data_IF_322807661372
#
_entry.id   IF_322807661372
#
_cell.length_a   1.000
_cell.length_b   1.000
_cell.length_c   1.000
_cell.angle_alpha   90.00
_cell.angle_beta   90.00
_cell.angle_gamma   90.00
#
_symmetry.space_group_name_H-M   'P 1'
#
loop_
_entity.id
_entity.type
_entity.pdbx_description
1 polymer ?
#
# COMPACT_ATOMS: atom_id res chain seq x y z
N UNK A 1 26.98 14.33 -20.93
CA UNK A 1 25.74 14.46 -19.69
C UNK A 1 25.72 13.41 -18.72
N UNK A 2 25.68 13.37 -17.37
CA UNK A 2 25.79 12.31 -16.87
C UNK A 2 24.73 11.81 -17.08
N UNK A 3 24.51 10.70 -16.22
CA UNK A 3 23.21 9.60 -16.41
C UNK A 3 21.83 9.82 -15.63
N UNK A 4 22.20 10.58 -14.62
CA UNK A 4 21.32 11.09 -13.33
C UNK A 4 20.43 12.11 -14.01
N UNK A 5 21.28 13.19 -14.97
CA UNK A 5 19.71 13.90 -15.49
C UNK A 5 19.16 13.78 -16.78
N UNK A 6 20.06 12.16 -17.45
CA UNK A 6 19.23 11.62 -18.46
C UNK A 6 17.88 10.91 -17.67
N UNK A 7 18.49 10.32 -16.86
CA UNK A 7 16.92 9.83 -16.10
C UNK A 7 16.04 11.07 -15.46
N UNK A 8 16.70 11.87 -14.74
CA UNK A 8 15.87 13.19 -14.24
C UNK A 8 14.83 13.39 -14.89
N UNK A 9 15.33 14.10 -16.52
CA UNK A 9 14.50 14.53 -17.84
C UNK A 9 13.78 13.14 -17.69
N UNK A 10 14.13 12.20 -18.00
CA UNK A 10 13.42 11.31 -18.91
C UNK A 10 11.84 10.92 -17.56
N UNK A 11 12.56 10.85 -16.10
CA UNK A 11 11.37 11.10 -14.79
C UNK A 11 10.54 11.85 -14.87
N UNK A 12 10.82 13.03 -15.24
CA UNK A 12 10.07 14.42 -15.48
C UNK A 12 9.12 14.13 -16.66
N UNK A 13 10.00 13.89 -17.74
CA UNK A 13 8.96 13.25 -19.08
C UNK A 13 7.84 12.50 -18.40
N UNK A 14 7.81 11.35 -17.93
CA UNK A 14 6.94 10.45 -17.41
C UNK A 14 6.08 10.97 -16.58
N UNK A 15 6.15 11.83 -15.50
CA UNK A 15 5.48 12.41 -14.92
C UNK A 15 4.68 13.73 -15.76
N UNK A 16 5.10 14.11 -16.39
CA UNK A 16 4.19 15.23 -17.76
C UNK A 16 3.67 14.70 -18.65
N UNK A 17 3.81 13.43 -18.89
CA UNK A 17 2.77 12.70 -19.77
C UNK A 17 1.66 11.68 -18.82
N UNK A 18 2.05 10.78 -17.48
CA UNK A 18 0.97 11.02 -16.58
C UNK A 18 0.20 11.74 -16.39
N UNK A 19 0.55 13.27 -16.10
CA UNK A 19 -0.56 14.22 -15.54
C UNK A 19 -1.55 14.67 -17.09
N UNK A 20 -1.09 14.82 -18.01
CA UNK A 20 -1.60 14.94 -19.19
C UNK A 20 -2.24 13.38 -19.65
N UNK A 21 -2.13 12.27 -19.56
CA UNK A 21 -2.81 11.17 -19.74
C UNK A 21 -4.11 10.63 -18.80
N UNK A 22 -4.01 11.56 -16.97
CA UNK A 22 -4.93 11.44 -16.82
C UNK A 22 -6.41 11.57 -16.68
N UNK A 23 -7.36 11.20 -17.03
CA UNK A 23 -8.70 11.52 -17.70
C UNK A 23 -9.56 11.42 -16.02
N UNK A 24 -8.90 11.43 -14.95
CA UNK A 24 -9.85 11.43 -13.98
C UNK A 24 -10.71 12.87 -13.39
N UNK A 25 -11.44 13.12 -12.18
CA UNK A 25 -11.76 14.24 -12.16
C UNK A 25 -10.63 14.82 -11.20
N UNK A 26 -10.74 16.47 -11.47
CA UNK A 26 -9.25 17.04 -10.98
C UNK A 26 -8.16 16.17 -11.16
N UNK A 27 -7.94 15.50 -11.45
CA UNK A 27 -6.25 14.75 -11.75
C UNK A 27 -6.02 14.37 -10.29
N UNK A 28 -7.38 13.48 -9.79
CA UNK A 28 -6.88 13.06 -8.52
C UNK A 28 -6.03 11.99 -8.68
N UNK A 29 -6.11 10.76 -9.85
CA UNK A 29 -5.07 9.63 -10.04
C UNK A 29 -3.88 10.03 -10.10
N UNK A 30 -3.43 11.51 -10.56
CA UNK A 30 -2.32 11.77 -10.85
C UNK A 30 -1.87 12.24 -9.43
N UNK A 31 -2.69 13.19 -8.50
CA UNK A 31 -2.26 13.47 -7.22
C UNK A 31 -1.97 12.59 -6.63
N UNK A 32 -2.58 11.59 -6.21
CA UNK A 32 -2.64 10.26 -5.51
C UNK A 32 -1.39 9.56 -5.62
N UNK A 33 -0.65 9.00 -7.13
CA UNK A 33 0.59 8.96 -7.41
C UNK A 33 2.15 10.11 -7.17
N UNK A 34 1.57 11.34 -6.98
CA UNK A 34 2.75 12.39 -7.45
C UNK A 34 3.81 11.92 -6.13
N UNK A 35 3.58 11.89 -4.89
CA UNK A 35 4.58 11.50 -4.09
C UNK A 35 5.64 10.62 -4.46
N UNK A 36 4.93 9.23 -5.20
CA UNK A 36 5.95 8.11 -5.39
C UNK A 36 6.80 9.22 -6.71
N UNK A 37 6.53 9.79 -7.65
CA UNK A 37 7.43 9.97 -8.49
C UNK A 37 8.85 11.25 -8.31
N UNK A 38 8.13 11.79 -7.08
CA UNK A 38 9.03 12.58 -6.41
C UNK A 38 10.02 11.72 -5.60
N UNK A 39 9.92 10.40 -4.88
CA UNK A 39 10.89 10.19 -4.67
C UNK A 39 11.92 9.46 -6.11
N UNK A 40 11.06 8.79 -7.10
CA UNK A 40 11.29 8.33 -8.14
C UNK A 40 12.86 8.95 -8.63
N UNK A 41 12.24 10.77 -9.17
CA UNK A 41 13.23 11.64 -9.67
C UNK A 41 14.31 11.39 -8.88
N UNK A 42 14.58 11.81 -7.35
CA UNK A 42 15.37 11.68 -6.37
C UNK A 42 16.07 10.49 -6.25
N UNK A 43 15.84 9.73 -6.41
CA UNK A 43 16.08 8.32 -5.59
C UNK A 43 18.03 8.62 -6.60
N UNK A 44 18.44 8.28 -7.60
CA UNK A 44 19.52 8.56 -7.96
C UNK A 44 20.42 9.31 -7.71
N UNK A 45 20.00 10.70 -7.37
CA UNK A 45 20.51 11.60 -6.71
C UNK A 45 21.42 11.40 -5.32
N UNK A 46 20.30 10.53 -4.49
CA UNK A 46 20.51 10.25 -3.19
C UNK A 46 21.65 9.34 -3.44
N UNK A 47 21.48 8.50 -4.14
CA UNK A 47 22.75 7.56 -4.62
C UNK A 47 24.26 7.95 -4.31
N UNK A 48 23.98 8.92 -5.97
CA UNK A 48 25.53 9.83 -5.96
C UNK A 48 26.00 10.63 -5.24
N UNK A 49 25.19 11.20 -4.87
CA UNK A 49 26.16 12.42 -3.57
C UNK A 49 26.52 11.32 -2.31
N UNK A 50 26.32 10.06 -2.26
CA UNK A 50 26.74 9.45 -0.93
C UNK A 50 25.81 9.59 0.13
N UNK A 51 24.99 10.30 -0.29
CA UNK A 51 23.83 10.46 1.08
C UNK A 51 23.19 9.00 1.22
N UNK A 52 23.85 8.41 2.63
CA UNK A 52 23.12 6.92 2.96
C UNK A 52 23.92 6.20 2.90
N UNK A 53 25.67 6.15 2.55
CA UNK A 53 27.03 5.69 2.36
C UNK A 53 27.17 5.28 3.71
N UNK A 54 26.67 5.77 5.12
CA UNK A 54 26.48 5.12 6.14
C UNK A 54 25.38 4.24 6.79
N UNK A 55 24.37 4.13 5.86
CA UNK A 55 23.29 3.06 6.07
C UNK A 55 23.79 1.41 5.21
N UNK A 56 25.31 0.77 4.39
CA UNK A 56 25.53 0.01 4.15
C UNK A 56 26.55 -0.57 5.21
N UNK A 57 26.48 -1.82 5.70
CA UNK A 57 27.40 -1.87 6.48
C UNK A 57 28.06 -2.97 5.82
N UNK A 58 27.96 -3.70 4.71
CA UNK A 58 29.39 -4.28 4.14
C UNK A 58 29.90 -3.80 2.72
N UNK A 59 29.51 -3.06 1.94
CA UNK A 59 29.62 -2.77 0.66
C UNK A 59 29.46 -1.21 0.16
N UNK A 60 30.04 -0.72 -0.73
CA UNK A 60 29.64 0.45 -1.63
C UNK A 60 28.92 0.11 -2.88
N UNK A 61 27.79 -0.11 -3.35
CA UNK A 61 27.18 -0.42 -4.13
C UNK A 61 27.32 1.16 -5.03
N UNK A 62 27.28 0.38 -6.47
CA UNK A 62 27.24 1.24 -7.75
C UNK A 62 26.56 0.86 -8.83
N UNK A 63 25.61 2.15 -8.93
CA UNK A 63 24.47 1.54 -10.20
C UNK A 63 25.64 1.21 -11.47
N UNK A 64 24.97 -0.08 -12.02
CA UNK A 64 25.48 -0.37 -13.24
C UNK A 64 24.00 -0.43 -14.49
N UNK A 65 24.35 -0.17 -15.80
CA UNK A 65 23.49 -0.17 -16.75
C UNK A 65 22.29 -0.98 -16.11
N UNK A 66 21.90 -2.10 -15.81
CA UNK A 66 21.18 -2.99 -15.13
C UNK A 66 20.08 -2.29 -14.58
N UNK A 67 20.89 -1.66 -13.46
CA UNK A 67 20.00 -0.70 -12.61
C UNK A 67 19.45 0.46 -13.13
N UNK A 68 20.41 1.43 -14.24
CA UNK A 68 19.62 2.11 -14.99
C UNK A 68 18.65 1.58 -15.70
N UNK A 69 18.31 0.80 -16.36
CA UNK A 69 17.23 0.01 -17.29
C UNK A 69 16.30 0.23 -16.38
N UNK A 70 15.94 -0.62 -15.25
CA UNK A 70 15.25 -0.86 -14.25
C UNK A 70 14.59 0.16 -13.82
N UNK A 71 15.26 1.16 -13.46
CA UNK A 71 14.52 2.60 -12.88
C UNK A 71 13.80 3.22 -14.03
N UNK A 72 14.29 2.88 -15.62
CA UNK A 72 13.69 3.37 -16.74
C UNK A 72 12.71 3.09 -16.87
N UNK A 73 12.10 1.49 -16.86
CA UNK A 73 11.06 0.54 -16.72
C UNK A 73 10.12 0.70 -15.49
N UNK A 74 10.76 1.08 -14.36
CA UNK A 74 9.62 1.35 -13.52
C UNK A 74 9.19 3.21 -13.42
N UNK A 75 10.02 3.97 -14.00
CA UNK A 75 9.17 5.30 -14.93
C UNK A 75 8.63 4.89 -15.76
N UNK A 76 8.80 4.10 -16.75
CA UNK A 76 7.87 4.09 -17.82
C UNK A 76 6.53 3.43 -17.65
N UNK A 77 6.64 2.45 -16.35
CA UNK A 77 5.56 2.16 -15.95
C UNK A 77 4.15 3.04 -15.73
N UNK A 78 4.16 4.12 -15.27
CA UNK A 78 3.30 4.95 -14.53
C UNK A 78 2.46 5.40 -16.07
N UNK A 79 2.92 5.80 -16.76
CA UNK A 79 2.58 6.71 -17.91
C UNK A 79 1.43 5.32 -18.30
N UNK A 80 2.19 4.06 -18.64
CA UNK A 80 1.70 3.27 -19.65
C UNK A 80 0.61 2.92 -18.46
N UNK A 81 0.07 2.64 -17.22
CA UNK A 81 -1.19 2.61 -16.03
C UNK A 81 -2.06 3.78 -16.49
N UNK A 82 -1.44 4.62 -16.59
CA UNK A 82 -2.76 6.06 -16.79
C UNK A 82 -3.13 5.36 -17.90
N UNK A 83 -2.19 5.19 -19.45
CA UNK A 83 -2.99 5.47 -20.57
C UNK A 83 -3.68 3.94 -20.71
N UNK A 84 -3.56 2.80 -20.01
CA UNK A 84 -4.43 1.58 -19.93
C UNK A 84 -5.71 2.47 -19.24
N UNK A 85 -5.33 3.41 -17.97
CA UNK A 85 -6.85 3.47 -17.44
C UNK A 85 -7.52 4.07 -18.64
N UNK A 86 -7.22 5.55 -19.60
CA UNK A 86 -7.47 6.39 -20.29
C UNK A 86 -8.52 5.58 -21.85
N UNK A 87 -7.92 4.10 -21.74
CA UNK A 87 -8.27 3.29 -23.11
C UNK A 87 -9.06 2.39 -22.77
N UNK A 88 -9.56 2.28 -21.36
CA UNK A 88 -10.42 1.27 -20.85
C UNK A 88 -11.74 2.04 -21.02
N UNK A 89 -11.79 3.32 -19.93
CA UNK A 89 -12.44 4.29 -19.35
C UNK A 89 -12.55 5.75 -20.16
N UNK A 90 -12.97 5.45 -21.45
CA UNK A 90 -12.50 6.69 -22.25
C UNK A 90 -13.35 7.76 -21.99
N UNK A 91 -14.42 8.24 -20.54
CA UNK A 91 -14.88 8.74 -19.56
C UNK A 91 -14.18 9.08 -18.67
N UNK A 92 -14.64 10.72 -17.54
CA UNK A 92 -13.62 10.61 -16.75
C UNK A 92 -13.81 9.75 -15.45
N UNK A 93 -13.33 9.34 -14.58
CA UNK A 93 -13.47 8.51 -13.57
C UNK A 93 -14.01 9.41 -12.55
N UNK A 94 -15.26 10.08 -12.75
CA UNK A 94 -16.08 10.46 -11.52
C UNK A 94 -16.41 9.49 -10.52
N UNK A 95 -15.42 9.28 -9.01
CA UNK A 95 -15.99 8.76 -7.92
C UNK A 95 -16.94 8.71 -7.61
N UNK A 96 -17.74 10.29 -7.56
CA UNK A 96 -19.16 10.26 -7.16
C UNK A 96 -20.16 9.60 -6.99
N UNK A 97 -20.52 9.44 -5.37
CA UNK A 97 -22.00 8.37 -6.11
C UNK A 97 -23.25 9.37 -5.25
N UNK A 98 -24.29 9.67 -5.83
CA UNK A 98 -25.36 10.68 -5.18
C UNK A 98 -25.82 10.35 -3.82
N UNK A 99 -26.41 9.05 -2.70
CA UNK A 99 -27.00 8.55 -2.14
C UNK A 99 -26.78 7.24 -1.95
N UNK A 100 -26.22 7.25 -1.34
CA UNK A 100 -25.78 5.98 -0.22
C UNK A 100 -27.12 5.90 1.03
N UNK A 101 -26.96 6.89 1.41
CA UNK A 101 -28.33 6.63 2.62
C UNK A 101 -29.39 6.01 2.26
N UNK A 102 -29.63 6.41 0.94
CA UNK A 102 -30.89 5.90 0.23
C UNK A 102 -31.36 4.49 -0.39
N UNK A 103 -30.09 4.02 -0.30
CA UNK A 103 -29.75 2.44 -1.12
C UNK A 103 -29.03 1.71 -0.18
N UNK A 104 -28.45 1.93 1.10
CA UNK A 104 -28.46 0.69 2.16
C UNK A 104 -28.90 1.12 3.41
N UNK A 105 -29.26 -0.24 4.06
CA UNK A 105 -29.85 0.11 5.62
C UNK A 105 -29.18 0.47 6.98
N UNK A 106 -29.06 1.40 7.44
CA UNK A 106 -28.18 2.08 8.23
C UNK A 106 -28.02 1.28 9.60
N UNK A 107 -29.00 0.44 9.72
CA UNK A 107 -29.08 -0.61 10.90
C UNK A 107 -27.79 -1.50 10.23
N UNK A 108 -27.70 -2.35 9.41
CA UNK A 108 -27.16 -3.19 9.12
C UNK A 108 -25.50 -2.86 8.75
N UNK A 109 -25.62 -1.51 7.82
CA UNK A 109 -24.27 -0.88 7.97
C UNK A 109 -23.23 -0.64 9.39
N UNK A 110 -24.13 -0.31 10.28
CA UNK A 110 -23.93 -0.52 11.77
C UNK A 110 -23.36 -1.97 12.29
N UNK A 111 -24.34 -3.12 12.05
CA UNK A 111 -23.85 -4.59 12.52
C UNK A 111 -22.47 -4.84 12.08
N UNK A 112 -22.58 -4.76 10.80
CA UNK A 112 -21.28 -4.83 9.96
C UNK A 112 -19.80 -4.20 10.47
N UNK A 113 -20.07 -2.82 10.89
CA UNK A 113 -19.00 -2.24 11.43
C UNK A 113 -18.78 -2.72 12.60
N UNK A 114 -19.63 -2.83 13.54
CA UNK A 114 -19.08 -3.41 15.22
C UNK A 114 -18.86 -4.72 14.84
N UNK A 115 -19.31 -5.85 14.45
CA UNK A 115 -19.23 -7.13 13.61
C UNK A 115 -17.14 -6.68 13.32
N UNK A 116 -16.92 -6.00 12.30
CA UNK A 116 -15.51 -5.98 11.98
C UNK A 116 -14.86 -5.58 12.90
N UNK A 117 -15.48 -4.87 13.46
CA UNK A 117 -14.14 -4.09 14.50
C UNK A 117 -14.11 -4.86 15.90
N UNK A 118 -15.01 -5.96 16.05
CA UNK A 118 -14.40 -6.40 17.32
C UNK A 118 -13.96 -8.17 16.98
N UNK A 119 -14.12 -8.20 15.38
CA UNK A 119 -13.40 -9.21 15.14
C UNK A 119 -12.30 -8.94 14.61
N UNK A 120 -11.46 -7.91 14.70
CA UNK A 120 -9.98 -7.16 14.44
C UNK A 120 -9.61 -6.83 15.68
N UNK A 121 -10.70 -6.71 16.63
CA UNK A 121 -9.80 -6.43 18.40
C UNK A 121 -9.68 -8.01 18.96
N UNK A 122 -10.20 -9.09 18.04
CA UNK A 122 -10.45 -10.15 18.94
C UNK A 122 -8.98 -10.99 18.00
N UNK A 123 -8.92 -10.87 16.80
CA UNK A 123 -7.69 -11.16 15.92
C UNK A 123 -6.25 -10.21 16.71
N UNK A 124 -6.50 -9.01 16.66
CA UNK A 124 -5.30 -8.30 17.79
C UNK A 124 -5.10 -8.94 19.16
N UNK A 125 -5.90 -8.87 20.07
CA UNK A 125 -5.80 -9.91 20.96
C UNK A 125 -4.89 -10.90 21.03
N UNK A 126 -5.19 -12.06 19.99
CA UNK A 126 -4.70 -12.90 20.14
C UNK A 126 -3.20 -12.95 19.75
N UNK A 127 -2.97 -12.25 18.56
CA UNK A 127 -2.01 -11.64 18.28
C UNK A 127 -1.01 -11.05 19.05
N UNK A 128 -1.47 -9.98 19.90
CA UNK A 128 -0.66 -9.85 20.92
C UNK A 128 -0.16 -10.79 22.24
N UNK A 129 -1.13 -12.00 22.73
CA UNK A 129 -0.61 -12.34 23.42
C UNK A 129 0.41 -13.48 23.07
N UNK A 130 0.40 -13.53 21.80
CA UNK A 130 1.41 -14.28 21.34
C UNK A 130 2.92 -13.74 21.54
N UNK A 131 3.34 -12.09 21.83
CA UNK A 131 4.00 -11.68 21.94
C UNK A 131 3.67 -11.49 23.32
N UNK A 132 3.32 -12.50 24.20
CA UNK A 132 2.97 -12.14 25.69
C UNK A 132 3.08 -10.70 26.16
N UNK A 133 2.24 -9.85 25.53
CA UNK A 133 1.84 -8.39 25.26
C UNK A 133 2.66 -7.59 25.56
N UNK A 134 3.56 -7.45 25.09
CA UNK A 134 5.45 -7.06 24.96
C UNK A 134 5.10 -5.50 23.86
N UNK A 135 4.91 -4.92 24.26
CA UNK A 135 5.36 -3.60 23.48
C UNK A 135 6.74 -3.50 23.25
N UNK A 136 7.22 -3.94 24.33
CA UNK A 136 9.06 -3.66 24.57
C UNK A 136 9.69 -4.23 23.13
N UNK A 137 9.52 -5.77 23.04
CA UNK A 137 9.83 -6.67 21.98
C UNK A 137 9.65 -6.09 20.73
N UNK A 138 9.05 -5.02 20.66
CA UNK A 138 8.69 -4.49 19.45
C UNK A 138 10.26 -3.59 19.19
N UNK A 139 10.35 -2.71 19.96
CA UNK A 139 11.17 -2.07 19.67
C UNK A 139 13.03 -3.12 19.95
N UNK A 140 12.78 -3.79 21.26
CA UNK A 140 14.42 -4.19 21.37
C UNK A 140 15.00 -5.33 20.61
N UNK A 141 13.54 -6.41 19.98
CA UNK A 141 13.85 -7.64 19.00
C UNK A 141 12.61 -7.44 18.20
N UNK A 142 12.87 -7.11 16.96
CA UNK A 142 11.49 -6.56 16.22
C UNK A 142 10.96 -7.25 15.25
N UNK A 143 12.18 -8.30 14.95
CA UNK A 143 11.53 -9.56 14.22
C UNK A 143 11.33 -10.28 14.86
N UNK A 144 11.54 -10.70 16.00
CA UNK A 144 11.41 -12.13 16.95
C UNK A 144 9.61 -11.39 17.12
N UNK A 145 9.54 -10.12 17.31
CA UNK A 145 7.81 -9.40 17.41
C UNK A 145 7.42 -9.50 16.29
N UNK A 146 7.39 -9.97 14.75
CA UNK A 146 6.82 -9.92 13.89
C UNK A 146 6.74 -11.39 13.56
N UNK A 147 7.10 -12.00 13.63
CA UNK A 147 7.34 -13.51 14.03
C UNK A 147 6.63 -14.45 14.34
N UNK A 148 6.55 -14.03 15.65
CA UNK A 148 5.83 -14.36 16.92
C UNK A 148 4.12 -13.67 16.75
N UNK A 149 3.78 -12.27 16.65
CA UNK A 149 2.71 -11.54 16.38
C UNK A 149 2.22 -12.19 14.98
N UNK A 150 2.65 -12.21 14.24
CA UNK A 150 1.83 -13.17 12.54
C UNK A 150 2.08 -14.00 12.59
N UNK A 151 2.87 -14.82 13.75
CA UNK A 151 2.47 -16.79 13.39
C UNK A 151 1.41 -17.02 12.68
N UNK A 152 -0.06 -16.91 13.07
CA UNK A 152 -0.76 -17.67 12.70
C UNK A 152 -1.62 -16.94 11.09
N UNK A 153 -1.62 -17.08 10.43
CA UNK A 153 -2.39 -16.44 9.40
C UNK A 153 -3.87 -15.59 9.12
N UNK A 154 -4.41 -17.03 9.61
CA UNK A 154 -5.83 -16.98 9.51
C UNK A 154 -6.59 -16.01 10.57
N UNK A 155 -6.00 -15.69 11.71
CA UNK A 155 -5.90 -14.48 12.98
C UNK A 155 -5.50 -13.56 12.47
N UNK A 156 -4.53 -13.19 11.60
CA UNK A 156 -4.05 -12.10 10.93
C UNK A 156 -4.69 -11.54 10.03
N UNK A 157 -5.75 -12.59 9.27
CA UNK A 157 -7.24 -12.67 8.31
C UNK A 157 -8.56 -11.35 9.07
N UNK A 158 -8.27 -12.04 10.80
CA UNK A 158 -9.45 -11.38 11.35
C UNK A 158 -8.94 -10.22 11.46
N UNK A 159 -7.37 -9.87 12.09
CA UNK A 159 -7.33 -8.74 12.20
C UNK A 159 -7.08 -7.49 11.27
N UNK A 160 -6.86 -8.08 10.20
CA UNK A 160 -7.02 -7.01 9.08
C UNK A 160 -8.39 -6.45 8.53
N UNK A 161 -9.20 -7.31 9.36
CA UNK A 161 -10.72 -6.31 9.42
C UNK A 161 -10.50 -5.06 9.71
N UNK A 162 -9.33 -4.83 10.22
CA UNK A 162 -9.48 -2.97 10.36
C UNK A 162 -9.90 -2.17 9.58
N UNK A 163 -8.91 -2.31 9.13
CA UNK A 163 -9.49 -1.64 7.23
C UNK A 163 -10.97 -1.55 6.74
N UNK A 164 -11.77 -2.48 6.44
CA UNK A 164 -12.46 -2.37 6.32
C UNK A 164 -13.95 -2.20 7.50
N UNK A 165 -13.38 -1.85 8.37
CA UNK A 165 -14.14 -1.58 9.41
C UNK A 165 -13.95 -0.13 9.61
N UNK A 166 -12.75 0.45 9.46
CA UNK A 166 -12.27 2.13 9.12
C UNK A 166 -12.85 2.56 7.97
N UNK A 167 -13.02 1.66 6.77
CA UNK A 167 -14.12 2.15 5.80
C UNK A 167 -15.58 2.25 5.77
N UNK A 168 -15.84 1.10 6.83
CA UNK A 168 -17.72 1.69 7.60
C UNK A 168 -17.98 2.72 8.58
N UNK A 169 -16.39 2.76 9.41
CA UNK A 169 -16.89 3.88 9.65
C UNK A 169 -16.85 5.57 8.83
N UNK A 170 -16.30 5.65 7.85
CA UNK A 170 -16.21 6.52 6.87
C UNK A 170 -17.60 6.52 6.41
N UNK A 171 -18.30 5.60 6.10
CA UNK A 171 -19.59 5.50 5.48
C UNK A 171 -20.91 5.90 6.64
N UNK A 172 -20.68 5.61 7.73
CA UNK A 172 -21.18 5.51 8.58
C UNK A 172 -21.63 7.48 9.37
N UNK A 173 -19.93 7.79 9.21
CA UNK A 173 -19.99 9.43 9.03
C UNK A 173 -20.77 10.38 7.99
N UNK A 174 -20.93 9.81 6.91
CA UNK A 174 -21.18 10.44 5.64
C UNK A 174 -22.87 10.16 5.29
N UNK A 175 -23.21 9.00 6.29
CA UNK A 175 -24.80 8.82 6.27
C UNK A 175 -25.54 9.58 7.43
N UNK A 176 -24.64 10.24 8.13
CA UNK A 176 -24.68 10.74 9.38
C UNK A 176 -25.41 9.96 10.61
N UNK A 177 -25.17 8.68 10.36
CA UNK A 177 -25.53 7.90 11.46
C UNK A 177 -24.27 7.36 12.86
N UNK A 178 -23.39 8.88 12.62
CA UNK A 178 -22.12 8.34 13.38
C UNK A 178 -22.58 8.65 15.09
N UNK A 179 -22.19 7.23 16.38
CA UNK A 179 -22.26 7.31 17.38
C UNK A 179 -20.44 7.99 17.85
N UNK A 180 -20.80 8.13 19.59
CA UNK A 180 -19.60 8.90 19.77
C UNK A 180 -18.69 7.26 20.34
N UNK A 181 -19.50 5.98 20.47
CA UNK A 181 -19.41 4.77 20.64
C UNK A 181 -18.58 4.33 19.09
N UNK A 182 -18.85 4.45 18.12
CA UNK A 182 -18.31 4.19 16.57
C UNK A 182 -17.12 5.35 16.63
N UNK A 183 -16.81 6.43 17.01
CA UNK A 183 -15.78 6.95 17.27
C UNK A 183 -14.17 6.47 18.09
N UNK A 184 -14.53 5.85 19.36
CA UNK A 184 -14.36 5.17 20.18
C UNK A 184 -13.58 3.79 19.98
N UNK A 185 -14.29 3.34 19.25
CA UNK A 185 -14.05 1.57 18.35
C UNK A 185 -13.12 1.97 17.11
N UNK A 186 -13.80 2.69 16.33
CA UNK A 186 -12.61 3.66 15.32
C UNK A 186 -11.21 4.02 15.99
N UNK A 187 -11.33 4.70 16.62
CA UNK A 187 -9.98 5.00 17.74
C UNK A 187 -8.81 3.98 17.29
N UNK A 188 -9.96 3.03 18.40
CA UNK A 188 -8.89 1.89 19.24
C UNK A 188 -8.37 0.60 18.04
N UNK A 189 -9.08 0.90 16.84
CA UNK A 189 -8.89 -0.14 15.69
C UNK A 189 -8.27 0.34 15.08
N UNK A 190 -7.89 1.72 14.91
CA UNK A 190 -6.57 2.45 14.23
C UNK A 190 -5.38 2.64 15.18
N UNK A 191 -5.36 2.59 16.19
CA UNK A 191 -3.95 2.09 17.07
C UNK A 191 -4.05 0.92 17.08
N UNK A 192 -4.65 -0.34 16.93
CA UNK A 192 -4.84 -1.30 16.79
C UNK A 192 -3.74 -1.62 15.92
N UNK A 193 -3.64 -0.83 15.01
CA UNK A 193 -3.13 -1.47 13.53
C UNK A 193 -1.40 -1.05 13.74
N UNK A 194 -1.04 -0.45 14.47
CA UNK A 194 0.29 -0.04 14.88
C UNK A 194 1.44 -1.05 15.70
N UNK A 195 0.05 -2.10 16.34
CA UNK A 195 0.64 -3.24 17.13
C UNK A 195 1.12 -4.26 16.41
N UNK A 196 0.63 -4.25 15.11
CA UNK A 196 1.19 -5.27 13.86
C UNK A 196 3.18 -4.83 13.57
N UNK A 197 3.34 -3.79 14.29
CA UNK A 197 4.64 -3.35 14.06
C UNK A 197 5.21 -3.04 12.70
N UNK A 198 5.80 -3.34 12.32
CA UNK A 198 6.94 -2.49 10.48
C UNK A 198 6.19 -2.82 9.85
N UNK A 199 5.15 -3.56 9.98
CA UNK A 199 4.10 -4.03 8.25
C UNK A 199 3.54 -2.87 7.84
N UNK A 200 3.32 -2.41 6.71
CA UNK A 200 2.33 -1.83 6.03
C UNK A 200 1.03 -1.82 6.63
N UNK A 201 0.03 -2.14 7.46
CA UNK A 201 -0.96 -2.04 8.03
C UNK A 201 -1.16 -1.05 8.61
N UNK A 202 -0.62 -0.05 8.91
CA UNK A 202 -0.93 1.29 9.37
C UNK A 202 -0.99 1.93 8.07
N UNK A 203 -0.43 1.74 7.11
CA UNK A 203 -0.36 2.91 5.54
C UNK A 203 -2.00 2.26 4.89
N UNK A 204 -2.27 1.07 5.28
CA UNK A 204 -3.70 0.39 4.63
C UNK A 204 -4.80 1.11 5.53
N UNK A 205 -4.36 1.38 6.73
CA UNK A 205 -5.77 1.78 8.16
C UNK A 205 -5.66 3.44 7.47
N UNK A 206 -4.70 3.54 7.16
CA UNK A 206 -5.13 5.42 6.75
C UNK A 206 -5.50 5.53 4.94
N UNK A 207 -4.77 5.05 4.31
CA UNK A 207 -4.80 5.45 2.90
C UNK A 207 -6.37 4.82 2.24
N UNK A 208 -6.59 3.38 2.58
CA UNK A 208 -7.75 2.78 2.55
C UNK A 208 -9.14 3.54 2.67
N UNK A 209 -9.45 4.04 3.84
CA UNK A 209 -10.49 4.65 4.31
C UNK A 209 -10.36 6.23 3.87
N UNK A 210 -9.31 6.74 3.75
CA UNK A 210 -9.15 8.10 2.87
C UNK A 210 -9.17 8.02 1.64
N UNK A 211 -8.80 7.15 1.05
CA UNK A 211 -9.00 7.00 -0.59
C UNK A 211 -10.79 7.08 -0.87
N UNK A 212 -11.36 5.88 0.34
CA UNK A 212 -12.80 5.67 0.33
C UNK A 212 -13.69 6.95 0.22
N UNK A 213 -13.28 7.71 1.23
CA UNK A 213 -13.57 9.14 1.14
C UNK A 213 -13.43 9.99 0.10
N UNK A 214 -12.13 9.83 -0.63
CA UNK A 214 -11.98 10.79 -1.38
C UNK A 214 -13.25 10.20 -2.48
N UNK A 215 -12.96 9.02 -3.35
CA UNK A 215 -14.51 8.40 -4.16
C UNK A 215 -15.69 8.86 -3.47
N UNK A 216 -15.82 8.65 -2.05
CA UNK A 216 -17.96 9.15 -1.11
C UNK A 216 -18.11 10.73 -1.85
N UNK A 217 -16.44 11.86 -1.54
CA UNK A 217 -17.06 13.09 -1.57
C UNK A 217 -16.76 13.87 -2.77
N UNK A 218 -15.86 12.90 -3.40
CA UNK A 218 -15.38 14.00 -4.62
C UNK A 218 -13.97 15.09 -4.03
N UNK A 219 -12.84 14.47 -5.20
CA UNK A 219 -11.27 15.20 -4.77
C UNK A 219 -11.55 16.64 -4.39
N UNK A 220 -12.49 17.66 -4.75
CA UNK A 220 -12.36 19.04 -5.11
C UNK A 220 -12.77 19.27 -3.72
N UNK A 221 -13.81 18.86 -3.13
CA UNK A 221 -13.99 19.08 -1.43
C UNK A 221 -12.99 18.76 -0.71
N UNK A 222 -12.13 17.39 -0.62
CA UNK A 222 -11.40 17.11 0.67
C UNK A 222 -9.52 17.35 -0.04
N UNK A 223 -9.89 17.92 -1.16
CA UNK A 223 -7.68 18.15 -1.83
C UNK A 223 -7.25 18.42 -0.76
N UNK A 224 -7.29 19.49 -0.09
CA UNK A 224 -6.93 20.53 1.00
C UNK A 224 -5.99 19.73 1.99
N UNK A 225 -7.85 19.60 2.73
CA UNK A 225 -7.64 17.96 3.82
C UNK A 225 -6.51 16.62 3.33
N UNK A 226 -6.78 16.17 2.16
CA UNK A 226 -5.17 15.23 1.79
C UNK A 226 -4.37 15.35 1.58
N UNK A 227 -4.09 16.52 0.96
CA UNK A 227 -2.79 17.10 1.16
C UNK A 227 -2.52 17.40 2.23
N UNK A 228 -3.07 17.46 3.59
CA UNK A 228 -2.34 18.29 4.67
C UNK A 228 -2.14 16.58 5.80
N UNK A 229 -3.14 15.52 5.02
CA UNK A 229 -2.99 14.36 5.79
C UNK A 229 -1.99 13.58 5.48
N UNK A 230 -1.76 13.33 4.24
CA UNK A 230 -0.45 12.82 3.32
C UNK A 230 0.89 13.83 3.91
N UNK A 231 0.96 15.04 4.05
CA UNK A 231 1.99 15.80 4.83
C UNK A 231 2.36 15.58 6.42
N UNK A 232 1.19 15.13 6.87
CA UNK A 232 1.11 14.84 8.36
C UNK A 232 1.56 13.20 8.90
N UNK A 233 1.02 12.31 7.84
CA UNK A 233 1.70 11.23 7.52
C UNK A 233 2.88 10.97 7.44
N UNK A 234 3.36 11.82 6.63
CA UNK A 234 4.74 11.66 5.71
C UNK A 234 5.62 11.71 7.32
N UNK A 235 5.29 13.60 7.79
CA UNK A 235 6.19 13.56 9.02
C UNK A 235 5.86 12.60 10.32
N UNK A 236 5.36 11.83 10.32
CA UNK A 236 4.76 10.94 11.51
C UNK A 236 5.19 9.57 11.30
N UNK A 237 5.24 9.20 9.89
CA UNK A 237 6.04 8.38 9.62
C UNK A 237 7.53 8.45 9.21
N UNK A 238 8.14 9.63 9.75
CA UNK A 238 9.47 10.03 10.00
C UNK A 238 9.99 9.56 11.21
N UNK A 239 9.39 9.96 11.86
CA UNK A 239 9.02 9.94 13.42
C UNK A 239 9.11 8.78 13.57
N UNK A 240 8.46 7.76 13.65
CA UNK A 240 8.10 6.62 13.78
C UNK A 240 9.15 5.37 13.52
N UNK A 241 9.84 5.57 12.15
CA UNK A 241 11.02 5.33 11.47
C UNK A 241 12.20 5.37 12.03
N UNK A 242 12.43 6.87 12.62
CA UNK A 242 13.46 6.99 13.45
C UNK A 242 13.55 6.23 14.45
N UNK A 243 12.06 6.53 15.79
CA UNK A 243 12.16 5.54 16.62
C UNK A 243 12.08 4.01 16.63
N UNK A 244 11.64 3.06 15.16
CA UNK A 244 11.78 2.20 15.63
C UNK A 244 13.36 1.75 14.80
N UNK A 245 13.48 2.01 13.98
CA UNK A 245 14.99 1.73 13.64
C UNK A 245 16.24 2.27 13.51
N UNK A 246 16.13 3.40 14.47
CA UNK A 246 17.74 3.47 15.34
C UNK A 246 17.98 4.69 14.64
N UNK A 247 17.63 6.03 15.36
CA UNK A 247 18.24 7.01 14.90
C UNK A 247 19.94 6.88 15.26
N UNK A 248 21.10 7.04 14.34
CA UNK A 248 21.96 7.56 14.82
C UNK A 248 22.15 8.79 15.52
N UNK A 249 23.27 8.57 16.22
CA UNK A 249 23.53 10.30 17.03
C UNK A 249 22.78 11.61 16.10
N UNK A 250 23.65 11.23 14.95
CA UNK A 250 22.90 12.67 13.70
C UNK A 250 21.53 11.89 13.04
N UNK A 251 20.57 13.14 13.17
CA UNK A 251 19.12 13.02 12.41
C UNK A 251 19.01 13.24 10.93
N UNK A 252 19.18 12.04 10.22
CA UNK A 252 19.05 12.23 8.76
C UNK A 252 17.30 12.13 8.86
N UNK A 253 16.99 13.73 7.96
CA UNK A 253 15.62 13.82 7.60
C UNK A 253 14.81 12.75 6.21
N UNK A 254 15.95 12.03 5.76
CA UNK A 254 15.84 10.94 4.72
C UNK A 254 15.38 9.61 5.72
N UNK A 255 14.85 9.39 6.88
CA UNK A 255 14.56 8.32 7.79
C UNK A 255 13.02 7.91 7.30
N UNK A 256 12.56 8.85 6.34
CA UNK A 256 10.98 7.67 5.76
C UNK A 256 11.48 7.31 4.74
N UNK A 257 12.93 7.83 4.01
CA UNK A 257 13.23 7.02 2.92
C UNK A 257 14.16 5.45 3.06
N UNK A 258 14.63 5.32 4.70
CA UNK A 258 14.39 4.07 4.96
C UNK A 258 13.94 2.98 5.51
N UNK A 259 12.72 3.27 5.01
CA UNK A 259 11.81 2.28 4.55
C UNK A 259 11.96 1.54 2.97
N UNK A 260 11.65 2.67 2.27
CA UNK A 260 11.68 2.71 0.99
C UNK A 260 12.60 2.08 0.21
N UNK A 261 13.50 2.88 0.23
CA UNK A 261 15.54 2.94 0.00
C UNK A 261 15.56 1.41 0.17
N UNK A 262 15.95 0.86 1.40
CA UNK A 262 16.23 -0.71 1.60
C UNK A 262 15.63 -1.81 1.03
N UNK A 263 14.23 -1.44 0.47
CA UNK A 263 13.61 -2.27 -0.57
C UNK A 263 14.32 -2.20 -2.24
N UNK A 264 14.64 -1.03 -2.51
CA UNK A 264 15.39 -0.59 -3.57
C UNK A 264 17.04 -1.14 -3.91
N UNK A 265 17.52 -0.66 -2.50
CA UNK A 265 18.74 -0.90 -2.64
C UNK A 265 18.79 -2.40 -2.55
N UNK A 266 18.35 -3.07 -1.65
CA UNK A 266 18.21 -4.94 -2.15
C UNK A 266 17.63 -5.36 -3.53
N UNK A 267 16.68 -4.78 -3.76
CA UNK A 267 16.29 -4.96 -5.14
C UNK A 267 17.40 -5.07 -6.51
N UNK A 268 18.37 -3.50 -6.55
CA UNK A 268 19.02 -3.67 -7.29
C UNK A 268 20.49 -4.39 -7.34
N UNK A 269 21.09 -4.69 -5.83
CA UNK A 269 21.95 -5.46 -5.59
C UNK A 269 21.83 -6.94 -6.01
N UNK A 270 20.13 -7.25 -5.52
CA UNK A 270 20.04 -8.66 -6.15
C UNK A 270 19.61 -8.86 -7.60
N UNK A 271 19.86 -7.99 -8.52
CA UNK A 271 19.59 -8.01 -9.78
C UNK A 271 21.17 -7.95 -10.40
N UNK A 272 21.91 -7.38 -9.62
CA UNK A 272 23.26 -7.36 -10.12
C UNK A 272 23.90 -8.27 -9.56
N UNK A 273 23.98 -8.95 -8.75
CA UNK A 273 24.67 -10.20 -8.26
C UNK A 273 24.57 -11.34 -8.78
N UNK A 274 23.11 -11.65 -8.56
CA UNK A 274 22.68 -13.15 -9.00
C UNK A 274 20.99 -12.34 -10.47
N UNK A 275 21.55 -12.23 -11.63
CA UNK A 275 20.20 -11.90 -12.36
C UNK A 275 18.75 -12.89 -12.45
N UNK A 276 17.96 -12.68 -11.74
CA UNK A 276 17.11 -13.40 -11.38
C UNK A 276 15.80 -13.92 -12.45
N UNK A 277 16.36 -15.06 -12.88
CA UNK A 277 15.43 -15.23 -14.24
C UNK A 277 13.58 -15.30 -13.84
N UNK A 278 13.23 -14.52 -14.69
CA UNK A 278 11.70 -14.46 -14.88
C UNK A 278 10.67 -15.13 -15.04
N UNK A 279 10.18 -15.92 -14.10
CA UNK A 279 9.54 -17.47 -14.16
C UNK A 279 8.31 -17.32 -13.60
N UNK A 280 7.55 -18.17 -14.46
CA UNK A 280 5.99 -18.28 -14.05
C UNK A 280 5.74 -18.91 -12.88
N UNK A 281 5.14 -18.27 -11.55
CA UNK A 281 5.01 -18.76 -10.40
C UNK A 281 3.57 -19.25 -10.16
N UNK A 282 4.05 -20.88 -11.05
CA UNK A 282 3.18 -21.82 -10.79
C UNK A 282 2.56 -21.95 -9.01
N UNK A 283 3.90 -21.95 -8.67
CA UNK A 283 3.65 -22.56 -7.07
C UNK A 283 3.04 -21.21 -6.39
N UNK A 284 3.07 -20.10 -6.57
CA UNK A 284 2.37 -18.57 -5.86
C UNK A 284 0.93 -18.40 -5.92
N UNK A 285 1.03 -19.10 -7.10
CA UNK A 285 -0.77 -19.47 -7.54
C UNK A 285 -1.71 -20.62 -6.44
N UNK A 286 -0.78 -21.41 -6.29
CA UNK A 286 -1.45 -22.30 -5.70
C UNK A 286 -1.35 -22.58 -4.09
N UNK A 287 -0.52 -21.29 -3.27
CA UNK A 287 0.38 -20.92 -2.05
C UNK A 287 1.19 -21.78 -1.92
N UNK A 288 2.06 -22.37 -2.69
CA UNK A 288 3.11 -22.84 -2.12
C UNK A 288 4.38 -21.92 -2.11
N UNK A 289 5.21 -21.07 -1.01
CA UNK A 289 6.36 -20.54 -1.12
C UNK A 289 7.29 -21.88 -1.79
N UNK A 290 7.92 -21.53 -2.64
CA UNK A 290 9.37 -22.76 -2.68
C UNK A 290 10.04 -22.78 -1.17
N UNK A 291 10.65 -23.84 -0.75
CA UNK A 291 11.54 -23.83 0.01
C UNK A 291 12.67 -23.18 -0.31
N UNK A 292 13.10 -22.19 -0.09
CA UNK A 292 14.17 -21.74 -0.89
C UNK A 292 14.44 -21.30 0.77
N UNK A 293 16.05 -21.58 0.63
CA UNK A 293 16.91 -21.62 1.90
C UNK A 293 17.28 -20.18 2.38
N UNK A 294 16.41 -19.61 2.97
CA UNK A 294 16.52 -17.89 3.48
C UNK A 294 17.92 -17.47 4.33
N UNK A 295 18.75 -18.40 4.74
CA UNK A 295 20.05 -18.69 5.93
C UNK A 295 20.98 -18.09 4.59
N UNK A 296 20.84 -18.45 3.66
CA UNK A 296 21.88 -18.46 3.00
C UNK A 296 22.39 -17.36 1.61
N UNK A 297 20.88 -16.53 1.89
CA UNK A 297 21.06 -15.19 1.02
C UNK A 297 21.52 -14.07 2.22
N UNK A 298 21.17 -14.19 3.24
CA UNK A 298 21.64 -13.02 4.67
C UNK A 298 23.10 -12.41 4.33
N UNK A 299 24.09 -13.29 3.45
CA UNK A 299 25.42 -13.24 3.28
C UNK A 299 26.00 -12.19 2.43
N UNK A 300 25.07 -11.20 1.89
CA UNK A 300 24.98 -10.16 0.95
C UNK A 300 23.60 -9.16 0.83
N UNK A 301 23.98 -7.88 1.41
CA UNK A 301 22.66 -6.82 0.99
C UNK A 301 22.76 -5.89 2.10
N UNK A 302 21.79 -4.87 1.53
CA UNK A 302 21.62 -3.90 2.79
C UNK A 302 21.53 -4.02 3.66
N UNK A 303 22.37 -3.72 5.17
CA UNK A 303 22.09 -4.60 6.40
C UNK A 303 22.14 -3.14 6.81
N UNK A 304 20.97 -2.32 7.13
CA UNK A 304 21.03 -0.99 7.54
C UNK A 304 20.90 -1.44 9.60
N UNK A 305 20.55 -2.63 9.80
CA UNK A 305 20.51 -2.90 11.08
C UNK A 305 20.57 -4.77 10.95
N UNK A 306 21.03 -5.26 11.06
CA UNK A 306 20.98 -6.91 11.90
C UNK A 306 19.61 -7.02 12.36
N UNK A 307 19.00 -6.57 13.32
CA UNK A 307 17.61 -6.64 13.61
C UNK A 307 16.64 -6.43 12.79
N UNK A 308 16.67 -5.41 11.40
CA UNK A 308 15.96 -5.21 10.63
C UNK A 308 15.94 -5.59 9.10
N UNK A 309 17.18 -6.77 8.69
CA UNK A 309 16.91 -7.12 7.44
C UNK A 309 15.85 -7.72 6.92
N UNK A 310 14.86 -7.22 6.23
CA UNK A 310 13.71 -8.01 5.31
C UNK A 310 14.78 -8.93 4.26
N UNK A 311 14.33 -10.22 4.07
CA UNK A 311 14.40 -10.84 2.92
C UNK A 311 13.19 -9.99 1.88
N UNK A 312 13.72 -9.22 0.64
CA UNK A 312 13.56 -8.58 -0.05
C UNK A 312 12.33 -9.50 -0.58
N UNK A 313 10.82 -9.77 -0.69
CA UNK A 313 9.76 -10.14 -1.07
C UNK A 313 9.89 -9.46 -2.23
N UNK A 314 10.80 -8.14 -2.89
CA UNK A 314 10.85 -8.15 -4.19
C UNK A 314 12.15 -9.30 -5.22
N UNK A 315 12.81 -9.83 -4.16
CA UNK A 315 14.04 -10.91 -4.77
C UNK A 315 12.53 -12.01 -5.20
N UNK A 316 11.75 -12.56 -4.51
CA UNK A 316 11.01 -13.22 -4.72
C UNK A 316 9.90 -12.95 -5.94
N UNK A 317 10.00 -12.05 -5.92
CA UNK A 317 9.10 -10.70 -6.98
C UNK A 317 9.90 -11.06 -8.38
N UNK A 318 11.11 -10.91 -8.57
CA UNK A 318 11.88 -10.86 -10.03
C UNK A 318 11.81 -12.35 -10.37
N UNK A 319 11.75 -13.12 -9.31
CA UNK A 319 11.27 -14.59 -9.37
C UNK A 319 10.11 -15.07 -9.58
N UNK A 320 9.06 -14.25 -9.74
CA UNK A 320 7.51 -14.19 -9.82
C UNK A 320 7.10 -13.39 -10.80
N UNK A 321 7.87 -12.45 -11.34
CA UNK A 321 7.38 -11.46 -12.14
C UNK A 321 5.72 -11.63 -12.72
N UNK A 322 4.85 -11.16 -11.55
CA UNK A 322 3.85 -11.20 -11.83
C UNK A 322 3.15 -9.91 -12.34
N UNK A 323 3.34 -9.16 -13.62
CA UNK A 323 3.02 -7.96 -14.45
C UNK A 323 1.39 -8.64 -14.82
N UNK A 324 1.21 -10.15 -14.83
CA UNK A 324 -0.40 -10.75 -14.37
C UNK A 324 -1.00 -10.74 -13.31
N UNK A 325 -0.93 -10.66 -12.15
CA UNK A 325 -1.68 -10.52 -11.36
C UNK A 325 -1.86 -9.19 -10.95
N UNK A 326 -1.03 -7.40 -11.05
CA UNK A 326 -1.51 -6.69 -11.41
C UNK A 326 -2.46 -6.24 -12.60
N UNK A 327 -1.97 -7.09 -14.13
CA UNK A 327 -3.17 -6.47 -14.76
C UNK A 327 -4.44 -7.97 -14.80
N UNK A 328 -3.79 -8.93 -14.12
CA UNK A 328 -5.25 -9.88 -13.58
C UNK A 328 -6.42 -9.20 -12.47
N UNK A 329 -6.02 -8.37 -11.42
CA UNK A 329 -7.06 -7.61 -10.67
C UNK A 329 -7.48 -6.15 -11.27
N UNK A 330 -6.34 -5.42 -11.78
CA UNK A 330 -6.49 -3.91 -12.06
C UNK A 330 -7.27 -3.89 -13.65
N UNK A 331 -7.00 -4.51 -14.38
CA UNK A 331 -7.79 -4.82 -15.79
C UNK A 331 -9.81 -4.96 -15.50
N UNK A 332 -9.35 -6.37 -14.73
CA UNK A 332 -10.81 -6.41 -14.48
C UNK A 332 -11.37 -5.45 -13.46
N UNK A 333 -10.94 -4.65 -12.32
CA UNK A 333 -11.18 -3.44 -11.89
C UNK A 333 -11.83 -2.73 -12.54
N UNK A 334 -11.02 -2.10 -13.33
CA UNK A 334 -11.38 -0.94 -14.25
C UNK A 334 -12.68 -1.50 -15.88
N UNK A 335 -12.60 -2.73 -15.60
CA UNK A 335 -13.69 -3.34 -16.89
C UNK A 335 -14.88 -3.39 -15.65
N UNK A 336 -14.78 -3.75 -14.69
CA UNK A 336 -16.20 -3.63 -13.77
C UNK A 336 -16.76 -1.94 -13.49
N UNK A 337 -15.87 -1.03 -13.12
CA UNK A 337 -16.00 0.55 -13.32
C UNK A 337 -16.82 0.88 -14.33
N UNK A 338 -16.31 0.19 -15.60
CA UNK A 338 -16.82 0.55 -17.00
C UNK A 338 -17.98 0.55 -17.03
N UNK A 339 -18.15 -1.20 -16.82
CA UNK A 339 -19.19 -1.79 -17.29
C UNK A 339 -20.63 -1.57 -16.36
N UNK A 340 -20.41 -1.81 -14.85
CA UNK A 340 -21.81 -1.53 -14.22
C UNK A 340 -21.55 0.15 -13.38
N UNK A 341 -23.49 -0.09 -13.27
CA UNK A 341 -23.79 1.48 -12.61
C UNK A 341 -22.83 1.54 -11.05
N UNK A 342 -22.60 3.22 -11.13
CA UNK A 342 -22.31 3.73 -9.91
C UNK A 342 -23.41 3.91 -8.08
N UNK A 343 -23.95 2.57 -8.14
CA UNK A 343 -24.93 2.55 -7.43
C UNK A 343 -24.48 1.38 -6.45
N UNK A 344 -23.26 1.46 -6.07
CA UNK A 344 -22.89 0.17 -5.43
C UNK A 344 -21.57 0.66 -4.18
N UNK A 345 -21.92 0.17 -3.04
CA UNK A 345 -20.49 0.10 -2.24
C UNK A 345 -19.35 -0.55 -2.86
N UNK A 346 -19.59 -1.59 -3.54
CA UNK A 346 -18.27 -2.55 -4.13
C UNK A 346 -17.96 -1.53 -5.23
N UNK A 347 -18.70 -0.77 -6.34
CA UNK A 347 -18.28 0.61 -7.27
C UNK A 347 -17.38 1.13 -6.68
N UNK A 348 -17.62 1.29 -5.41
CA UNK A 348 -16.92 2.29 -4.53
C UNK A 348 -15.60 2.52 -4.20
N UNK A 349 -15.80 0.87 -3.43
CA UNK A 349 -14.23 0.22 -3.04
C UNK A 349 -13.11 0.00 -4.56
N UNK A 350 -13.78 -0.59 -5.06
CA UNK A 350 -13.13 -1.07 -6.40
C UNK A 350 -12.27 0.45 -7.20
N UNK A 351 -13.37 1.16 -7.06
CA UNK A 351 -12.73 2.38 -7.39
C UNK A 351 -11.46 3.22 -6.15
N UNK A 352 -11.67 3.02 -4.90
CA UNK A 352 -10.87 3.04 -4.04
C UNK A 352 -9.31 2.20 -4.23
N UNK A 353 -9.79 1.29 -4.49
CA UNK A 353 -8.47 0.00 -5.02
C UNK A 353 -7.70 0.37 -6.19
N UNK A 354 -8.50 0.83 -7.27
CA UNK A 354 -8.02 1.85 -8.12
C UNK A 354 -6.64 2.52 -8.08
N UNK A 355 -7.37 3.95 -7.41
CA UNK A 355 -6.32 4.83 -6.90
C UNK A 355 -5.71 3.98 -5.77
N UNK A 356 -5.64 3.39 -4.89
CA UNK A 356 -4.59 2.78 -4.45
C UNK A 356 -3.38 1.72 -5.01
N UNK A 357 -3.85 2.13 -5.86
CA UNK A 357 -3.13 1.15 -6.98
C UNK A 357 -2.00 2.31 -7.68
N UNK A 358 -2.99 3.40 -8.02
CA UNK A 358 -2.14 3.93 -8.56
C UNK A 358 -1.17 4.92 -7.15
N UNK A 359 -1.85 5.22 -5.88
CA UNK A 359 -0.61 5.88 -4.69
C UNK A 359 0.61 4.60 -5.04
N UNK A 360 0.36 3.60 -5.11
CA UNK A 360 1.40 2.65 -4.97
C UNK A 360 1.78 1.95 -5.92
N UNK A 361 1.78 2.64 -6.74
CA UNK A 361 1.73 2.04 -8.14
C UNK A 361 3.62 1.41 -8.83
N UNK A 362 4.42 1.97 -7.88
CA UNK A 362 5.61 2.15 -7.13
C UNK A 362 5.88 0.70 -6.31
N UNK A 363 5.00 0.45 -5.42
CA UNK A 363 4.71 -1.42 -5.21
C UNK A 363 3.95 -1.58 -5.76
N UNK A 364 3.35 -1.26 -6.78
CA UNK A 364 1.92 -2.43 -7.57
C UNK A 364 2.46 -3.87 -7.67
N UNK A 365 3.64 -4.40 -7.54
CA UNK A 365 3.84 -5.69 -7.40
C UNK A 365 3.26 -6.46 -5.77
N UNK A 366 3.34 -5.80 -4.85
CA UNK A 366 2.80 -6.32 -3.38
C UNK A 366 1.14 -6.21 -3.73
N UNK A 367 0.75 -5.65 -4.53
CA UNK A 367 -0.15 -5.84 -4.23
C UNK A 367 -1.25 -7.02 -5.26
N UNK A 368 -0.84 -7.16 -6.37
CA UNK A 368 -1.25 -8.65 -6.42
C UNK A 368 -0.85 -9.57 -5.50
N UNK A 369 0.05 -9.77 -4.90
CA UNK A 369 0.78 -11.76 -4.08
C UNK A 369 0.29 -11.12 -3.10
N UNK A 370 -0.84 -10.31 -2.30
CA UNK A 370 -1.18 -10.21 -1.23
C UNK A 370 -2.96 -11.01 -1.03
N UNK A 371 -3.24 -11.47 -0.88
CA UNK A 371 -4.32 -12.26 -0.67
C UNK A 371 -5.18 -11.34 0.12
N UNK A 372 -4.62 -10.42 1.33
CA UNK A 372 -5.48 -9.70 2.22
C UNK A 372 -6.55 -8.60 1.41
N UNK A 373 -6.08 -7.97 0.17
CA UNK A 373 -6.41 -7.27 -0.61
C UNK A 373 -7.94 -7.83 -1.44
N UNK A 374 -8.10 -9.09 -1.72
CA UNK A 374 -8.61 -10.11 -2.30
C UNK A 374 -10.16 -10.55 -1.29
N UNK A 375 -9.35 -10.51 -0.13
CA UNK A 375 -10.12 -10.55 0.98
C UNK A 375 -10.83 -9.19 1.43
N UNK A 376 -10.42 -8.67 1.45
CA UNK A 376 -11.37 -7.37 1.57
C UNK A 376 -12.31 -7.34 0.21
N UNK A 377 -12.06 -7.23 -0.92
CA UNK A 377 -13.41 -7.22 -1.81
C UNK A 377 -14.29 -8.13 -1.49
N UNK A 378 -13.79 -9.53 -1.48
CA UNK A 378 -15.03 -10.44 -0.93
C UNK A 378 -15.28 -10.16 0.44
N UNK A 379 -15.21 -9.19 1.63
CA UNK A 379 -15.69 -8.86 2.18
C UNK A 379 -16.65 -7.39 1.70
N UNK A 380 -16.20 -6.98 1.08
CA UNK A 380 -17.03 -5.90 0.72
C UNK A 380 -18.53 -6.51 -0.01
N UNK A 381 -17.88 -7.27 -0.80
CA UNK A 381 -18.51 -7.98 -1.90
C UNK A 381 -20.33 -8.60 -0.61
N UNK A 382 -19.66 -9.56 0.12
CA UNK A 382 -20.61 -9.49 1.21
C UNK A 382 -21.39 -8.47 2.46
N UNK A 383 -20.68 -6.99 2.54
CA UNK A 383 -21.85 -6.11 3.01
C UNK A 383 -22.52 -5.39 1.83
N UNK A 384 -22.04 -5.08 0.81
CA UNK A 384 -22.84 -4.72 -0.77
C UNK A 384 -24.21 -5.52 -0.77
N UNK A 385 -24.10 -6.96 -0.26
CA UNK A 385 -25.17 -7.56 -0.92
C UNK A 385 -25.98 -7.57 0.33
N UNK A 386 -25.50 -8.39 1.35
CA UNK A 386 -26.53 -8.20 2.78
C UNK A 386 -27.09 -6.32 3.56
N UNK A 387 -26.39 -5.75 2.89
CA UNK A 387 -26.60 -4.70 3.60
C UNK A 387 -27.35 -3.27 3.00
N UNK A 388 -27.89 -3.96 1.56
CA UNK A 388 -28.88 -3.02 0.52
C UNK A 388 -30.49 -3.11 1.67
N UNK A 389 -30.90 -2.15 1.40
CA UNK A 389 -32.53 -2.07 1.71
C UNK A 389 -33.14 -2.99 0.76
N UNK A 390 -34.18 -3.71 1.50
CA UNK A 390 -34.89 -3.97 0.38
C UNK A 390 -36.52 -3.44 0.00
N UNK A 391 -36.25 -3.17 -1.42
CA UNK A 391 -37.03 -2.57 -2.07
C UNK A 391 -38.18 -2.89 -1.62
N UNK A 392 -39.15 -2.48 -0.78
CA UNK A 392 -40.70 -2.65 -0.49
C UNK A 392 -41.21 -2.98 -2.60
N UNK A 393 -41.60 -3.75 -2.81
CA UNK A 393 -42.35 -3.95 -3.92
C UNK A 393 -43.71 -3.29 -3.74
#
# INVERSE_FOLDING_TARGET
MPENVLYLLFTLSAVSLSFLLDKSDNKVAFYVSSPFFIFLAFFPLHFNTGLGNNWFYFDEFKFTWISWTWLLIISASYPAAFLVSSIVKNNSLDFRTPHISSLYDTRKISSFFYLLSMLSLVGLFINFSHVGFSVSLLFESPREYERKFGMQWYINYLYFLHVPALILLVIKKHIGSLKRIDILLGVTVFFGSFLHGIKYTVFDAIFFPLLFYVCLVGFDKVRFKFLTLCVFFIIFFSFFSYFVRGGHEDFDPFVIFTYVLPNYYNLFYSLELQPVPIVFPYNAIFGFLPETDFENFLVGGFLLNPKYNMSTGLKELIEVFSLYCVLGFYVPSLIYLKVYKRNSLLHIFLATYILFCFLMMFYSYYFGTKFKYIYFLIVFVFIDLFSKRRRCG
#
